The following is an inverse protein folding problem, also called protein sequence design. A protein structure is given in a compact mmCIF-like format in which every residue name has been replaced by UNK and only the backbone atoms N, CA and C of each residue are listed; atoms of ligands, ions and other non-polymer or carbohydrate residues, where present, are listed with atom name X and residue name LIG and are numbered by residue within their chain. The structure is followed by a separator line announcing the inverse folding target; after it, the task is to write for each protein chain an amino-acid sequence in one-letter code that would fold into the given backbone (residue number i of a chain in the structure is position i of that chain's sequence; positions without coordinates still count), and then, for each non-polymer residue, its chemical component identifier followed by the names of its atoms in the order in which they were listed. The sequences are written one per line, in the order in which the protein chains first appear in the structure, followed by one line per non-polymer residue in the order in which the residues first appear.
data_IF_095651958859
#
_entry.id   IF_095651958859
#
_cell.length_a   1.000
_cell.length_b   1.000
_cell.length_c   1.000
_cell.angle_alpha   90.00
_cell.angle_beta   90.00
_cell.angle_gamma   90.00
#
_symmetry.space_group_name_H-M   'P 1'
#
loop_
_entity.id
_entity.type
_entity.pdbx_description
1 polymer ?
#
# COMPACT_ATOMS: atom_id res chain seq x y z
N UNK A 1 14.74 -5.05 4.58
CA UNK A 1 13.64 -4.39 5.09
C UNK A 1 12.42 -4.74 3.86
N UNK A 2 11.20 -4.52 4.90
CA UNK A 2 10.17 -3.92 3.79
C UNK A 2 9.35 -2.25 4.17
N UNK A 3 8.82 -1.66 3.02
CA UNK A 3 8.45 -0.38 2.96
C UNK A 3 6.81 -0.60 3.93
N UNK A 4 6.79 -0.17 4.05
CA UNK A 4 5.55 0.02 5.50
C UNK A 4 4.21 -0.17 4.01
N UNK A 5 2.94 -0.90 4.05
CA UNK A 5 1.92 -0.68 3.16
C UNK A 5 1.04 0.72 4.05
N UNK A 6 0.03 0.85 2.56
CA UNK A 6 -0.80 1.74 2.93
C UNK A 6 -2.18 1.05 2.46
N UNK A 7 -3.11 0.88 3.37
CA UNK A 7 -4.56 0.44 3.34
C UNK A 7 -5.62 1.06 3.17
N UNK A 8 -5.87 1.55 1.74
CA UNK A 8 -7.07 2.30 1.07
C UNK A 8 -7.90 1.59 1.51
N UNK A 9 -9.13 2.54 2.08
CA UNK A 9 -10.38 2.31 2.65
C UNK A 9 -11.41 2.80 1.35
N UNK A 10 -12.30 2.08 1.20
CA UNK A 10 -13.51 3.03 0.26
C UNK A 10 -14.54 3.59 1.64
N UNK A 11 -14.38 5.01 1.95
CA UNK A 11 -15.11 5.45 2.51
C UNK A 11 -14.45 7.09 2.88
N UNK A 12 -15.71 7.99 3.17
CA UNK A 12 -14.75 9.58 3.34
C UNK A 12 -14.01 10.10 4.39
N UNK A 13 -14.76 9.28 5.34
CA UNK A 13 -14.04 9.18 7.04
C UNK A 13 -13.45 8.19 7.61
N UNK A 14 -12.63 8.14 8.15
CA UNK A 14 -11.56 7.25 8.63
C UNK A 14 -12.29 7.35 10.04
N UNK A 15 -12.27 6.67 10.70
CA UNK A 15 -12.92 6.09 12.08
C UNK A 15 -11.49 6.07 13.20
N UNK A 16 -11.22 6.88 14.34
CA UNK A 16 -9.93 6.43 14.86
C UNK A 16 -9.86 5.36 15.53
N UNK A 17 -11.27 4.36 15.67
CA UNK A 17 -11.08 2.85 16.08
C UNK A 17 -9.94 2.19 14.78
N UNK A 18 -10.05 2.86 13.59
CA UNK A 18 -9.27 1.92 12.63
C UNK A 18 -7.83 2.47 13.09
N UNK A 19 -7.80 3.55 12.78
CA UNK A 19 -6.09 4.11 13.08
C UNK A 19 -5.77 3.57 15.00
N UNK A 20 -6.02 3.26 15.41
CA UNK A 20 -5.68 2.74 16.79
C UNK A 20 -4.80 1.19 16.78
N UNK A 21 -5.79 0.45 15.51
CA UNK A 21 -5.51 -1.12 15.28
C UNK A 21 -4.64 -1.30 13.78
N UNK A 22 -3.76 -0.52 13.76
CA UNK A 22 -2.86 -0.46 12.69
C UNK A 22 -1.57 -1.13 13.16
N UNK A 23 -1.30 -1.82 12.67
CA UNK A 23 0.39 -1.96 12.59
C UNK A 23 1.08 -1.04 12.79
N UNK A 24 2.50 -0.92 13.53
CA UNK A 24 3.46 0.52 13.52
C UNK A 24 3.90 0.18 12.12
N UNK A 25 4.24 1.64 11.82
CA UNK A 25 4.95 2.02 10.63
C UNK A 25 3.71 2.31 9.06
N UNK A 26 2.54 1.21 9.42
CA UNK A 26 1.28 1.07 8.30
C UNK A 26 0.77 3.01 8.27
N UNK A 27 -0.08 2.73 6.93
CA UNK A 27 -0.64 3.98 6.57
C UNK A 27 -1.86 3.71 6.03
N UNK A 28 -2.74 4.42 6.80
CA UNK A 28 -4.47 4.48 5.98
C UNK A 28 -4.62 5.68 5.15
N UNK A 29 -4.74 5.36 3.56
CA UNK A 29 -5.40 5.76 2.59
C UNK A 29 -7.30 6.63 2.87
N UNK A 30 -7.79 6.86 2.10
CA UNK A 30 -9.38 7.00 1.81
C UNK A 30 -9.58 7.64 0.31
N UNK A 31 -10.79 6.36 0.06
CA UNK A 31 -10.79 7.07 -1.63
C UNK A 31 -12.36 6.57 -1.69
N UNK A 32 -12.83 7.16 -2.36
CA UNK A 32 -14.47 6.68 -2.83
C UNK A 32 -14.74 5.69 -3.34
N UNK A 33 -14.05 5.25 -4.15
CA UNK A 33 -13.97 3.64 -4.16
C UNK A 33 -13.14 2.67 -3.90
N UNK A 34 -12.51 2.65 -3.31
CA UNK A 34 -11.05 2.13 -1.94
C UNK A 34 -10.05 1.61 -3.41
N UNK A 35 -9.84 2.34 -4.36
CA UNK A 35 -8.72 1.73 -4.79
C UNK A 35 -7.86 2.84 -5.01
N UNK A 36 -6.81 2.87 -5.33
CA UNK A 36 -5.55 3.97 -4.77
C UNK A 36 -5.94 5.25 -5.92
N UNK A 37 -5.87 6.21 -6.03
CA UNK A 37 -6.28 7.42 -6.69
C UNK A 37 -4.94 7.92 -7.10
N UNK A 38 -4.01 8.90 -7.64
CA UNK A 38 -3.49 9.70 -7.96
C UNK A 38 -2.76 10.60 -7.05
N UNK A 39 -3.35 11.11 -5.87
CA UNK A 39 -3.56 11.72 -4.99
C UNK A 39 -3.45 10.95 -3.85
N UNK A 40 -3.81 10.32 -3.76
CA UNK A 40 -3.66 8.93 -2.55
C UNK A 40 -2.36 8.52 -2.74
N UNK A 41 -1.76 8.07 -3.83
CA UNK A 41 -0.52 7.48 -3.93
C UNK A 41 0.70 8.52 -3.72
N UNK A 42 0.47 10.21 -4.71
CA UNK A 42 1.50 11.48 -4.25
C UNK A 42 1.17 11.47 -2.67
N UNK A 43 0.20 11.20 -1.51
CA UNK A 43 0.33 11.40 -0.41
C UNK A 43 1.19 10.14 0.31
N UNK A 44 0.57 9.19 -0.48
CA UNK A 44 1.94 7.87 0.17
C UNK A 44 2.98 7.85 -0.10
N UNK A 45 3.68 8.18 -0.87
CA UNK A 45 5.06 8.58 -1.40
C UNK A 45 5.70 9.82 -0.66
N UNK A 46 5.23 10.91 -0.40
CA UNK A 46 5.38 12.05 0.10
C UNK A 46 5.77 12.29 1.14
N UNK A 47 4.57 11.40 2.20
CA UNK A 47 4.43 10.91 3.63
C UNK A 47 4.92 9.91 4.35
N UNK A 48 4.93 8.81 3.88
CA UNK A 48 5.11 7.68 4.59
C UNK A 48 6.28 6.84 3.38
N UNK A 49 6.39 6.49 2.05
CA UNK A 49 7.69 6.44 1.47
C UNK A 49 8.87 6.87 1.77
N UNK A 50 9.12 7.75 1.38
CA UNK A 50 10.27 8.92 1.58
C UNK A 50 10.64 9.29 2.96
N UNK A 51 9.97 8.75 3.75
CA UNK A 51 9.70 9.34 5.43
C UNK A 51 10.95 7.92 5.90
N UNK A 52 10.06 6.55 4.95
CA UNK A 52 10.61 5.51 5.61
C UNK A 52 11.76 5.42 5.11
N UNK A 53 12.35 5.93 3.84
CA UNK A 53 13.71 5.45 3.45
C UNK A 53 14.80 6.58 4.20
N UNK A 54 14.61 7.63 4.73
CA UNK A 54 15.13 8.40 5.73
C UNK A 54 15.19 8.03 7.31
N UNK A 55 14.39 7.08 7.73
CA UNK A 55 14.41 6.52 8.70
C UNK A 55 15.09 5.51 8.64
N UNK A 56 15.20 4.68 7.73
CA UNK A 56 15.31 3.00 7.69
C UNK A 56 16.88 3.21 6.53
N UNK A 57 17.40 4.50 6.74
CA UNK A 57 18.56 5.07 6.11
C UNK A 57 18.79 3.86 4.81
N UNK A 58 18.41 3.78 4.13
CA UNK A 58 18.25 3.22 2.17
C UNK A 58 18.73 4.62 1.84
N UNK A 59 19.75 3.84 1.14
CA UNK A 59 20.42 4.55 -0.06
C UNK A 59 19.88 4.89 -1.29
N UNK A 60 20.30 6.11 -1.52
CA UNK A 60 19.66 6.62 -2.89
C UNK A 60 20.53 7.04 -3.88
N UNK A 61 19.97 6.39 -5.05
CA UNK A 61 18.82 6.80 -5.39
C UNK A 61 18.42 5.29 -5.71
N UNK A 62 16.83 5.68 -5.58
CA UNK A 62 15.65 3.85 -5.02
C UNK A 62 14.72 4.15 -6.59
N UNK A 63 14.56 2.89 -7.07
CA UNK A 63 14.12 2.54 -7.82
C UNK A 63 12.48 2.42 -7.63
N UNK A 64 11.50 2.81 -7.84
CA UNK A 64 10.07 2.46 -7.14
C UNK A 64 9.14 2.09 -8.71
N UNK A 65 8.87 0.50 -8.76
CA UNK A 65 8.40 0.36 -10.05
C UNK A 65 6.71 0.30 -9.29
N UNK A 66 6.05 0.77 -10.79
CA UNK A 66 4.78 1.07 -10.52
C UNK A 66 3.59 0.65 -11.40
N UNK A 67 2.66 -0.34 -11.32
CA UNK A 67 1.60 -0.76 -11.82
C UNK A 67 0.99 0.62 -13.49
N UNK A 68 1.34 0.58 -14.16
CA UNK A 68 1.30 1.98 -15.22
C UNK A 68 -0.27 2.34 -15.69
N UNK A 69 -0.80 0.73 -15.08
CA UNK A 69 -2.67 0.79 -15.17
C UNK A 69 -3.23 1.52 -14.47
N UNK A 70 -2.84 2.03 -12.90
CA UNK A 70 -3.20 2.27 -11.54
C UNK A 70 -2.95 4.01 -11.52
N UNK A 71 -2.10 4.17 -11.32
CA UNK A 71 -1.37 5.46 -10.96
C UNK A 71 -0.78 6.21 -12.27
N UNK A 72 -1.31 6.97 -13.59
CA UNK A 72 0.46 7.97 -14.17
C UNK A 72 0.64 8.57 -13.62
N UNK A 73 2.00 8.89 -13.16
CA UNK A 73 2.19 9.99 -12.64
C UNK A 73 2.13 11.34 -12.65
N UNK A 74 1.42 12.46 -12.14
CA UNK A 74 1.73 13.96 -11.93
C UNK A 74 2.62 14.18 -11.96
N UNK A 75 2.90 15.55 -12.95
CA UNK A 75 3.85 15.94 -13.12
C UNK A 75 4.81 16.86 -11.73
N UNK A 76 3.86 17.07 -10.77
CA UNK A 76 3.80 17.44 -9.47
C UNK A 76 4.81 16.24 -8.89
N UNK A 77 4.52 14.64 -8.92
CA UNK A 77 4.89 14.02 -8.60
C UNK A 77 6.20 13.47 -8.85
N UNK A 78 6.22 13.68 -10.32
CA UNK A 78 7.82 13.25 -11.03
C UNK A 78 8.40 14.08 -10.53
N UNK A 79 8.32 15.64 -10.79
CA UNK A 79 9.31 16.50 -10.18
C UNK A 79 9.67 16.14 -8.42
N UNK A 80 9.36 15.72 -7.98
CA UNK A 80 9.49 15.42 -5.91
C UNK A 80 10.04 14.32 -5.95
N UNK A 81 9.60 13.24 -6.80
CA UNK A 81 10.43 12.01 -6.90
C UNK A 81 12.12 12.21 -7.61
N UNK A 82 12.06 13.26 -8.81
CA UNK A 82 13.28 13.23 -8.92
C UNK A 82 14.43 14.55 -7.95
N UNK A 83 13.67 15.17 -7.44
CA UNK A 83 14.49 16.34 -6.03
C UNK A 83 14.62 15.33 -5.38
N UNK A 84 13.96 14.18 -4.83
CA UNK A 84 13.97 13.02 -3.85
C UNK A 84 14.89 11.97 -4.30
N UNK A 85 15.59 11.90 -5.46
CA UNK A 85 16.23 10.45 -5.65
C UNK A 85 15.42 9.15 -5.66
N UNK A 86 14.46 9.33 -6.05
CA UNK A 86 13.86 8.95 -6.46
C UNK A 86 13.27 8.15 -7.83
N UNK A 87 13.29 7.24 -8.63
CA UNK A 87 13.16 6.65 -9.97
C UNK A 87 11.49 5.98 -9.75
N UNK A 88 10.66 6.47 -10.67
CA UNK A 88 9.29 5.84 -10.98
C UNK A 88 9.55 5.13 -12.10
N UNK A 89 9.53 3.89 -11.71
CA UNK A 89 9.51 2.78 -13.37
C UNK A 89 8.21 2.53 -13.75
N UNK A 90 7.18 2.84 -14.76
CA UNK A 90 5.79 2.15 -14.71
C UNK A 90 6.17 0.93 -15.80
N UNK A 91 5.83 -0.37 -15.03
CA UNK A 91 5.53 -1.31 -15.77
C UNK A 91 4.94 -1.76 -17.16
N UNK A 92 5.35 -2.01 -18.26
CA UNK A 92 4.82 -1.89 -19.73
C UNK A 92 3.13 -2.98 -19.40
N UNK A 93 2.13 -2.76 -19.93
CA UNK A 93 1.05 -4.04 -19.74
C UNK A 93 1.76 -4.59 -20.64
N UNK A 94 0.69 -5.97 -19.99
CA UNK A 94 0.89 -7.71 -20.11
C UNK A 94 2.10 -8.03 -19.55
N UNK A 95 2.98 -7.23 -19.04
CA UNK A 95 4.42 -7.64 -18.39
C UNK A 95 4.29 -8.13 -16.80
N UNK A 96 2.86 -7.94 -16.31
CA UNK A 96 2.98 -8.22 -14.45
C UNK A 96 3.26 -9.59 -14.51
N UNK A 97 3.10 -10.95 -15.44
CA UNK A 97 3.72 -12.34 -14.64
C UNK A 97 5.41 -12.08 -14.66
N UNK A 98 5.95 -11.17 -15.25
CA UNK A 98 7.47 -11.43 -15.27
C UNK A 98 8.13 -10.05 -14.52
N UNK A 99 7.58 -8.99 -14.70
CA UNK A 99 8.09 -8.16 -14.04
C UNK A 99 7.05 -7.59 -12.34
N UNK A 100 6.31 -8.07 -12.14
CA UNK A 100 5.27 -8.16 -11.00
C UNK A 100 5.69 -9.31 -9.75
N UNK A 101 6.95 -9.50 -9.22
CA UNK A 101 7.18 -10.64 -8.88
C UNK A 101 6.01 -10.53 -7.39
N UNK A 102 5.41 -9.65 -6.86
CA UNK A 102 4.38 -9.33 -5.98
C UNK A 102 3.13 -10.09 -6.23
N UNK A 103 2.88 -9.87 -7.53
CA UNK A 103 1.51 -10.68 -7.86
C UNK A 103 1.56 -12.02 -8.11
N UNK A 104 2.50 -12.73 -8.52
CA UNK A 104 2.92 -13.75 -8.89
C UNK A 104 3.68 -14.98 -7.99
N UNK A 105 3.92 -14.29 -6.53
CA UNK A 105 4.65 -15.15 -5.50
C UNK A 105 4.21 -14.90 -4.05
N UNK A 106 4.74 -13.30 -4.05
CA UNK A 106 4.11 -12.80 -2.66
C UNK A 106 3.05 -12.69 -2.02
N UNK A 107 1.99 -11.81 -3.37
CA UNK A 107 0.94 -11.93 -3.05
C UNK A 107 -0.38 -13.80 -2.64
N UNK A 108 0.32 -14.74 -3.30
CA UNK A 108 0.19 -15.92 -2.81
C UNK A 108 -0.42 -16.25 -1.68
N UNK A 109 1.42 -16.39 -0.75
CA UNK A 109 1.33 -16.93 0.05
C UNK A 109 0.49 -15.96 1.79
N UNK A 110 0.39 -14.38 0.81
CA UNK A 110 -0.58 -13.61 1.91
C UNK A 110 -1.77 -13.74 1.45
N UNK A 111 -2.47 -14.18 0.99
CA UNK A 111 -4.05 -14.77 0.52
C UNK A 111 -4.06 -15.98 1.27
N UNK A 112 -3.43 -16.91 1.36
CA UNK A 112 -3.60 -18.30 1.91
C UNK A 112 -3.66 -18.17 3.72
N UNK A 113 -2.53 -16.91 4.29
CA UNK A 113 -2.05 -16.73 5.50
C UNK A 113 -3.34 -16.13 5.85
N UNK A 114 -3.54 -15.01 5.03
CA UNK A 114 -5.16 -13.84 5.33
C UNK A 114 -6.39 -14.89 5.44
N UNK A 115 -6.69 -16.17 4.89
CA UNK A 115 -7.32 -16.73 4.93
C UNK A 115 -7.66 -17.37 6.39
N UNK A 116 -6.59 -18.11 6.66
CA UNK A 116 -6.34 -18.84 7.77
C UNK A 116 -6.66 -17.78 8.75
N UNK A 117 -5.76 -16.73 9.41
CA UNK A 117 -5.76 -15.38 10.55
C UNK A 117 -7.61 -15.09 10.05
N UNK A 118 -8.09 -15.06 8.93
CA UNK A 118 -9.53 -14.36 8.99
C UNK A 118 -10.47 -15.50 9.81
N UNK A 119 -10.10 -16.95 9.65
CA UNK A 119 -11.21 -18.29 10.07
C UNK A 119 -10.66 -18.46 11.48
N UNK A 120 -9.60 -17.98 12.07
CA UNK A 120 -9.44 -18.30 13.35
C UNK A 120 -9.44 -17.01 14.39
N UNK A 121 -9.75 -15.80 13.68
CA UNK A 121 -10.30 -14.62 13.92
C UNK A 121 -11.97 -15.01 14.07
N UNK A 122 -12.92 -15.32 12.68
CA UNK A 122 -13.98 -15.16 13.32
C UNK A 122 -14.32 -16.73 13.68
N UNK A 123 -13.28 -17.97 14.51
CA UNK A 123 -13.84 -18.80 15.55
C UNK A 123 -13.78 -18.18 16.79
N UNK A 124 -13.35 -17.33 17.03
CA UNK A 124 -12.99 -16.38 18.62
C UNK A 124 -13.47 -15.36 18.62
N UNK A 125 -14.31 -15.30 17.41
CA UNK A 125 -15.14 -13.90 17.73
C UNK A 125 -17.15 -14.35 17.55
N UNK A 126 -17.37 -15.80 17.77
CA UNK A 126 -18.46 -16.10 17.51
C UNK A 126 -19.08 -16.15 16.13
N UNK A 127 -18.11 -16.73 15.22
CA UNK A 127 -18.29 -16.27 13.76
C UNK A 127 -18.72 -15.08 13.35
N UNK A 128 -18.84 -14.24 14.21
CA UNK A 128 -19.10 -12.05 13.19
C UNK A 128 -18.44 -12.31 12.22
N UNK A 129 -19.09 -11.46 10.99
CA UNK A 129 -18.34 -11.07 9.94
C UNK A 129 -17.45 -10.01 10.16
N UNK A 130 -16.26 -9.95 9.49
CA UNK A 130 -14.92 -8.95 9.71
C UNK A 130 -15.72 -7.97 9.01
N UNK A 131 -15.26 -6.60 9.86
CA UNK A 131 -15.74 -5.13 9.83
C UNK A 131 -14.57 -4.72 9.39
N UNK A 132 -14.57 -3.37 8.50
CA UNK A 132 -12.98 -2.96 8.34
C UNK A 132 -12.41 -2.23 9.98
N UNK A 133 -13.29 -1.86 10.30
CA UNK A 133 -12.62 -1.83 11.64
C UNK A 133 -11.96 -2.85 12.83
N UNK A 134 -12.09 -4.16 12.08
CA UNK A 134 -11.14 -5.07 12.50
C UNK A 134 -10.16 -6.05 11.25
N UNK A 135 -10.01 -4.85 10.20
CA UNK A 135 -9.03 -5.03 9.30
C UNK A 135 -7.29 -5.58 9.38
N UNK A 136 -6.91 -4.65 10.44
CA UNK A 136 -6.04 -4.36 10.63
C UNK A 136 -5.77 -5.21 12.20
#
# INVERSE_FOLDING_TARGET
VLAPPVIVFKQERIRPSMMSKLPEFWSIGKTHDGWMTKESFQEYITKVFDKWLKTSNIEKPVVLFIDANSVFPTQSLTKLCKERNIHLLPIHPNMSHILQPLDSQFFEGLKDSWALATEHWRSSNNRKRIKKENFA
#
